data_IF_652180911478
#
_entry.id   IF_652180911478
#
_cell.length_a   1.000
_cell.length_b   1.000
_cell.length_c   1.000
_cell.angle_alpha   90.00
_cell.angle_beta   90.00
_cell.angle_gamma   90.00
#
_symmetry.space_group_name_H-M   'P 1'
#
loop_
_entity.id
_entity.type
_entity.pdbx_description
1 polymer ?
#
# COMPACT_ATOMS: atom_id res chain seq x y z
N UNK A 1 -9.59 7.38 8.18
CA UNK A 1 -10.19 5.98 8.46
C UNK A 1 -8.58 5.15 9.47
N UNK A 2 -7.53 5.32 8.46
CA UNK A 2 -6.10 4.82 9.57
C UNK A 2 -6.10 5.25 10.97
N UNK A 3 -6.19 6.59 10.76
CA UNK A 3 -6.34 7.67 12.31
C UNK A 3 -7.04 6.57 13.33
N UNK A 4 -8.60 6.59 12.72
CA UNK A 4 -9.74 6.20 13.38
C UNK A 4 -9.33 4.63 14.10
N UNK A 5 -8.40 4.03 13.16
CA UNK A 5 -8.34 2.35 13.42
C UNK A 5 -7.59 2.46 14.65
N UNK A 6 -6.71 3.43 14.52
CA UNK A 6 -5.14 3.33 15.59
C UNK A 6 -6.24 3.85 17.06
N UNK A 7 -6.82 5.10 16.91
CA UNK A 7 -7.45 5.53 18.37
C UNK A 7 -8.51 3.97 18.41
N UNK A 8 -8.87 3.88 17.90
CA UNK A 8 -10.01 2.50 18.34
C UNK A 8 -8.97 1.54 18.75
N UNK A 9 -7.94 0.99 18.65
CA UNK A 9 -7.11 -0.10 19.11
C UNK A 9 -6.26 0.71 20.62
N UNK A 10 -5.95 1.82 20.49
CA UNK A 10 -5.42 2.61 21.73
C UNK A 10 -6.43 2.78 22.65
N UNK A 11 -7.87 3.22 22.59
CA UNK A 11 -8.87 3.23 23.25
C UNK A 11 -9.41 1.38 23.98
N UNK A 12 -8.11 0.59 23.64
CA UNK A 12 -8.82 -0.74 24.22
C UNK A 12 -9.72 -2.22 23.50
N UNK A 13 -10.46 -1.10 21.89
CA UNK A 13 -10.55 -1.94 20.50
C UNK A 13 -9.98 -3.37 20.68
N UNK A 14 -10.71 -4.25 19.86
CA UNK A 14 -10.36 -5.92 19.98
C UNK A 14 -10.51 -6.09 18.35
N UNK A 15 -9.45 -7.04 18.06
CA UNK A 15 -9.48 -7.68 16.72
C UNK A 15 -10.57 -8.48 16.30
N UNK A 16 -11.39 -8.93 15.80
CA UNK A 16 -12.86 -10.04 15.57
C UNK A 16 -13.90 -8.92 16.14
N UNK A 17 -14.04 -8.21 16.37
CA UNK A 17 -14.98 -7.45 16.98
C UNK A 17 -16.06 -7.25 15.87
N UNK A 18 -17.42 -6.89 15.98
CA UNK A 18 -18.61 -6.30 15.18
C UNK A 18 -18.02 -4.91 14.22
N UNK A 19 -17.67 -4.28 13.25
CA UNK A 19 -17.65 -3.30 12.64
C UNK A 19 -18.48 -2.29 13.01
N UNK A 20 -17.43 -1.26 14.04
CA UNK A 20 -17.88 -0.22 14.75
C UNK A 20 -18.23 1.15 14.13
N UNK A 21 -18.20 1.01 12.56
CA UNK A 21 -18.85 2.03 11.93
C UNK A 21 -19.19 1.79 10.83
N UNK A 22 -18.87 0.42 10.45
CA UNK A 22 -19.57 0.46 8.66
C UNK A 22 -20.94 -0.45 9.62
N UNK A 23 -21.88 0.08 9.29
CA UNK A 23 -23.19 -1.10 10.03
C UNK A 23 -23.73 -1.77 8.59
N UNK A 24 -23.23 -1.98 7.41
CA UNK A 24 -23.27 -2.81 5.88
C UNK A 24 -22.20 -3.84 6.06
N UNK A 25 -21.31 -3.85 7.24
CA UNK A 25 -20.15 -3.92 6.58
C UNK A 25 -20.27 -5.94 6.76
N UNK A 26 -19.97 -7.03 6.18
CA UNK A 26 -19.99 -8.34 6.36
C UNK A 26 -18.83 -9.09 7.16
N UNK A 27 -19.03 -9.22 8.40
CA UNK A 27 -17.97 -9.87 9.31
C UNK A 27 -17.57 -9.51 10.12
N UNK A 28 -16.12 -9.72 10.84
CA UNK A 28 -15.79 -9.00 11.83
C UNK A 28 -15.04 -7.83 11.09
N UNK A 29 -14.61 -7.22 12.39
CA UNK A 29 -13.48 -6.09 11.67
C UNK A 29 -12.04 -6.64 12.10
N UNK A 30 -11.32 -6.49 10.84
CA UNK A 30 -9.53 -7.04 10.42
C UNK A 30 -9.52 -6.29 10.11
N UNK A 31 -8.22 -5.15 10.98
CA UNK A 31 -7.41 -4.53 10.59
C UNK A 31 -6.30 -4.84 10.38
N UNK A 32 -5.89 -5.19 8.87
CA UNK A 32 -4.80 -5.73 8.48
C UNK A 32 -3.49 -5.17 8.60
N UNK A 33 -3.90 -3.81 8.59
CA UNK A 33 -2.78 -2.58 8.55
C UNK A 33 -2.78 -2.02 10.10
N UNK A 34 -2.64 -2.84 11.00
CA UNK A 34 -3.12 -1.90 12.46
C UNK A 34 -1.49 -1.54 13.18
N UNK A 35 -0.70 -1.66 12.89
CA UNK A 35 0.42 -1.21 13.67
C UNK A 35 1.06 0.51 12.79
N UNK A 36 0.92 0.71 11.91
CA UNK A 36 1.14 2.02 11.51
C UNK A 36 -0.20 2.60 11.38
N UNK A 37 -1.24 2.36 11.49
CA UNK A 37 -2.42 3.07 12.10
C UNK A 37 -2.20 3.67 13.65
N UNK A 38 -1.90 2.60 14.35
CA UNK A 38 -1.39 2.80 15.87
C UNK A 38 -0.40 3.74 16.13
N UNK A 39 0.48 3.96 15.27
CA UNK A 39 1.95 4.74 15.32
C UNK A 39 1.72 6.09 15.18
N UNK A 40 0.58 6.43 13.72
CA UNK A 40 0.51 7.14 13.13
C UNK A 40 -0.92 7.76 13.70
N UNK A 41 -1.52 7.18 14.35
CA UNK A 41 -2.51 7.67 15.55
C UNK A 41 -1.72 8.43 16.75
N UNK A 42 -0.84 7.80 17.34
CA UNK A 42 -0.05 8.16 18.42
C UNK A 42 0.42 9.51 18.37
N UNK A 43 1.08 9.65 17.51
CA UNK A 43 1.70 11.11 16.37
C UNK A 43 0.87 11.69 15.76
N UNK A 44 -0.13 11.61 15.43
CA UNK A 44 -1.16 12.56 15.36
C UNK A 44 -1.53 13.27 16.49
N UNK A 45 -1.75 12.31 17.86
CA UNK A 45 -2.19 13.20 18.90
C UNK A 45 -1.34 14.35 19.62
N UNK A 46 0.15 14.25 19.33
CA UNK A 46 0.74 15.10 19.37
C UNK A 46 1.05 16.42 18.52
N UNK A 47 0.76 16.22 16.95
CA UNK A 47 1.67 16.98 16.50
C UNK A 47 0.60 17.42 14.91
N UNK A 48 -0.45 16.71 15.38
CA UNK A 48 -1.60 16.94 14.22
C UNK A 48 -1.72 16.32 13.28
N UNK A 49 -1.96 16.90 11.86
CA UNK A 49 -2.28 16.79 11.06
C UNK A 49 -0.96 16.94 9.99
N UNK A 50 -0.01 17.67 10.44
CA UNK A 50 1.67 17.33 10.28
C UNK A 50 1.70 16.83 9.97
N UNK A 51 2.01 15.79 11.56
CA UNK A 51 2.59 14.90 11.75
C UNK A 51 2.29 13.35 10.67
N UNK A 52 1.09 13.74 9.84
CA UNK A 52 0.94 12.15 9.02
C UNK A 52 1.20 12.64 7.78
N UNK A 53 1.44 14.00 7.50
CA UNK A 53 2.17 14.83 6.18
C UNK A 53 3.23 14.57 6.20
N UNK A 54 4.21 14.53 7.73
CA UNK A 54 5.50 14.24 7.39
C UNK A 54 6.07 12.77 7.65
N UNK A 55 5.23 11.93 8.35
CA UNK A 55 5.37 10.34 8.06
C UNK A 55 5.54 9.96 6.49
N UNK A 56 4.20 10.46 5.92
CA UNK A 56 4.78 10.12 3.82
C UNK A 56 6.29 10.19 3.83
N UNK A 57 6.48 11.19 4.13
CA UNK A 57 8.01 12.03 3.77
C UNK A 57 8.78 10.85 4.26
N UNK A 58 8.24 10.56 5.71
CA UNK A 58 9.64 9.87 6.18
C UNK A 58 9.69 8.41 5.52
N UNK A 59 8.34 7.45 4.96
CA UNK A 59 8.55 7.08 4.79
C UNK A 59 9.07 6.75 3.16
N UNK A 60 8.91 7.77 2.19
CA UNK A 60 9.66 7.88 0.90
C UNK A 60 11.08 8.23 1.11
N UNK A 61 11.55 9.01 2.37
CA UNK A 61 12.70 8.88 2.50
C UNK A 61 13.95 7.66 2.82
N UNK A 62 13.17 6.60 4.16
CA UNK A 62 13.58 5.27 4.60
C UNK A 62 13.60 4.04 3.21
N UNK A 63 12.30 4.87 2.73
CA UNK A 63 12.18 3.67 1.12
C UNK A 63 13.69 3.57 0.19
N UNK A 64 13.98 5.30 -0.34
CA UNK A 64 15.01 5.51 -0.72
C UNK A 64 16.76 5.34 -0.46
N UNK A 65 16.44 5.80 1.17
CA UNK A 65 17.49 5.26 1.21
C UNK A 65 17.88 3.85 1.73
N UNK A 66 16.90 2.96 2.19
CA UNK A 66 17.28 1.49 1.99
C UNK A 66 17.25 0.70 0.40
N UNK A 67 16.46 1.50 -0.58
CA UNK A 67 16.98 0.83 -2.11
C UNK A 67 18.46 1.73 -2.20
N UNK A 68 18.57 2.62 -1.93
CA UNK A 68 20.25 2.91 -2.35
C UNK A 68 21.52 2.36 -1.19
N UNK A 69 21.16 1.81 -0.22
CA UNK A 69 22.36 1.21 0.36
C UNK A 69 22.42 -0.15 0.19
N UNK A 70 21.05 -0.36 -0.47
CA UNK A 70 21.07 -2.09 -0.67
C UNK A 70 21.32 -2.30 -2.53
N UNK A 71 21.02 -1.58 -3.25
CA UNK A 71 21.63 -1.65 -4.65
C UNK A 71 22.95 -1.68 -4.97
N UNK A 72 23.62 -0.25 -3.95
CA UNK A 72 25.14 0.11 -3.57
C UNK A 72 25.50 -1.37 -3.17
N UNK A 73 25.31 -2.22 -2.83
CA UNK A 73 25.84 -3.68 -2.54
C UNK A 73 25.67 -4.16 -4.10
N UNK A 74 25.11 -3.78 -5.22
CA UNK A 74 25.35 -4.98 -6.19
C UNK A 74 25.96 -3.82 -7.41
N UNK A 75 25.77 -2.82 -7.06
CA UNK A 75 26.04 -1.72 -8.45
C UNK A 75 27.07 -0.55 -8.13
N UNK A 76 27.96 -0.06 -8.84
CA UNK A 76 28.68 1.25 -8.78
C UNK A 76 27.38 2.34 -8.12
N UNK A 77 28.14 3.35 -7.48
CA UNK A 77 27.20 4.75 -7.29
C UNK A 77 26.28 5.02 -8.05
N UNK A 78 26.42 5.50 -9.72
CA UNK A 78 25.83 5.83 -10.43
C UNK A 78 24.77 5.20 -10.57
N UNK A 79 25.18 3.87 -10.79
CA UNK A 79 23.73 2.54 -11.44
C UNK A 79 22.89 2.57 -10.03
N UNK A 80 23.33 2.50 -8.74
CA UNK A 80 22.38 2.21 -7.77
C UNK A 80 21.52 3.93 -7.62
N UNK A 81 22.34 4.88 -7.80
CA UNK A 81 21.38 6.19 -7.45
C UNK A 81 20.22 5.84 -9.07
N UNK A 82 20.60 5.29 -10.52
CA UNK A 82 19.66 5.40 -11.37
C UNK A 82 18.42 4.42 -11.23
N UNK A 83 18.91 3.15 -10.71
CA UNK A 83 17.94 2.00 -10.63
C UNK A 83 17.03 2.80 -9.09
N UNK A 84 17.75 3.52 -8.00
CA UNK A 84 16.89 3.91 -6.92
C UNK A 84 15.79 4.79 -7.50
N UNK A 85 16.59 6.12 -8.43
CA UNK A 85 15.09 6.82 -8.82
C UNK A 85 14.46 6.38 -9.88
N UNK A 86 14.45 5.29 -10.36
CA UNK A 86 13.68 4.28 -10.90
C UNK A 86 12.46 3.73 -9.93
N UNK A 87 12.93 2.70 -9.26
CA UNK A 87 11.70 2.54 -8.19
C UNK A 87 11.36 3.28 -7.35
N UNK A 88 11.83 4.58 -7.24
CA UNK A 88 10.87 5.84 -6.84
C UNK A 88 9.88 5.98 -7.54
N UNK A 89 10.37 6.71 -8.86
CA UNK A 89 9.48 6.20 -10.07
C UNK A 89 8.11 5.43 -10.46
N UNK A 90 8.65 4.08 -9.86
CA UNK A 90 7.81 3.37 -10.46
C UNK A 90 6.59 2.96 -9.03
N UNK A 91 7.08 3.38 -8.11
CA UNK A 91 6.35 3.63 -6.69
C UNK A 91 5.43 5.10 -6.52
N UNK A 92 5.31 5.88 -7.16
CA UNK A 92 5.37 7.24 -6.76
C UNK A 92 3.38 7.04 -6.81
N UNK A 93 2.77 6.50 -7.81
CA UNK A 93 1.22 6.56 -7.44
C UNK A 93 0.94 5.78 -6.07
N UNK A 94 1.62 5.39 -5.36
CA UNK A 94 1.16 4.47 -4.02
C UNK A 94 2.04 5.37 -3.14
N UNK A 95 2.90 6.09 -3.23
CA UNK A 95 3.35 6.87 -2.17
C UNK A 95 2.96 7.49 -1.65
N UNK A 96 1.73 7.35 -0.76
CA UNK A 96 0.78 8.46 -0.15
C UNK A 96 1.33 8.19 1.34
N UNK A 97 0.60 9.29 1.94
CA UNK A 97 -0.20 9.16 3.51
C UNK A 97 -0.44 7.64 4.26
N UNK A 98 -0.33 6.09 3.55
CA UNK A 98 -0.85 5.22 3.57
C UNK A 98 0.19 4.38 4.19
N UNK A 99 -0.54 3.33 5.08
CA UNK A 99 0.85 2.06 5.74
C UNK A 99 1.58 1.26 4.46
N UNK A 100 0.92 1.50 3.15
CA UNK A 100 1.39 0.23 2.17
C UNK A 100 3.19 1.44 2.35
N UNK A 101 3.36 2.57 2.27
CA UNK A 101 4.93 2.82 2.25
C UNK A 101 5.93 2.23 3.03
N UNK A 102 4.94 2.11 4.55
CA UNK A 102 5.79 1.11 5.60
C UNK A 102 6.07 -0.23 5.15
N UNK A 103 5.06 -0.74 4.21
CA UNK A 103 5.12 -2.06 3.85
C UNK A 103 6.42 -2.08 2.84
N UNK A 104 6.57 -1.24 1.69
CA UNK A 104 7.87 -1.29 1.23
C UNK A 104 8.93 -0.98 1.49
N UNK A 105 8.71 0.03 2.68
CA UNK A 105 10.21 0.28 3.28
C UNK A 105 10.87 -1.27 3.92
N UNK A 106 9.93 -2.21 4.65
CA UNK A 106 10.17 -3.47 4.87
C UNK A 106 10.39 -4.53 3.87
N UNK A 107 9.98 -4.44 2.79
CA UNK A 107 10.06 -5.29 1.32
C UNK A 107 11.73 -4.76 0.73
N UNK A 108 12.09 -3.90 1.11
CA UNK A 108 13.55 -3.65 0.50
C UNK A 108 14.55 -4.62 1.28
N UNK A 109 14.92 -4.54 2.21
CA UNK A 109 15.59 -5.36 3.39
C UNK A 109 15.11 -6.68 2.90
N UNK A 110 13.87 -7.19 2.61
CA UNK A 110 13.41 -8.58 2.62
C UNK A 110 14.03 -9.04 0.86
N UNK A 111 13.78 -8.45 -0.07
CA UNK A 111 14.61 -8.59 -1.19
C UNK A 111 15.78 -8.56 -1.17
N UNK A 112 16.74 -7.48 -0.63
CA UNK A 112 18.04 -7.73 -0.17
C UNK A 112 18.61 -8.66 0.24
N UNK A 113 18.17 -9.50 1.48
CA UNK A 113 18.54 -10.62 1.88
C UNK A 113 18.03 -11.83 1.24
N UNK A 114 17.10 -11.64 0.57
CA UNK A 114 16.93 -12.90 -0.20
C UNK A 114 18.13 -12.96 -1.22
N UNK A 115 18.23 -11.70 -2.08
CA UNK A 115 18.83 -11.78 -2.99
C UNK A 115 20.35 -11.93 -2.77
N UNK A 116 20.74 -11.36 -1.32
CA UNK A 116 22.39 -11.88 -0.95
C UNK A 116 22.12 -13.48 -0.60
N UNK A 117 21.12 -13.65 0.04
CA UNK A 117 21.02 -15.53 0.11
C UNK A 117 21.40 -15.90 -0.91
N UNK A 118 20.53 -15.62 -2.29
CA UNK A 118 21.00 -16.16 -3.60
C UNK A 118 22.35 -16.18 -4.32
N UNK A 119 23.34 -15.51 -3.70
CA UNK A 119 24.82 -14.95 -4.47
C UNK A 119 25.67 -15.69 -2.99
N UNK A 120 25.46 -16.00 -2.06
CA UNK A 120 26.29 -16.57 -0.72
C UNK A 120 25.71 -17.56 -0.10
N UNK A 121 24.68 -17.84 -0.46
CA UNK A 121 24.10 -19.48 -0.04
C UNK A 121 23.79 -19.02 1.77
N UNK A 122 24.03 -18.34 2.53
CA UNK A 122 23.75 -17.97 4.06
C UNK A 122 22.39 -17.52 4.23
N UNK A 123 21.72 -18.37 5.49
CA UNK A 123 20.88 -17.79 5.20
C UNK A 123 19.89 -16.90 6.57
N UNK A 124 19.53 -15.92 6.21
CA UNK A 124 19.22 -14.73 7.05
C UNK A 124 18.10 -14.72 7.92
N UNK A 125 17.94 -15.43 9.34
CA UNK A 125 17.40 -15.70 10.00
C UNK A 125 16.38 -14.05 10.68
N UNK A 126 16.67 -13.50 10.45
CA UNK A 126 16.49 -12.04 10.80
C UNK A 126 14.47 -12.01 9.93
N UNK A 127 14.90 -12.66 8.85
CA UNK A 127 13.79 -12.56 7.81
C UNK A 127 12.63 -13.16 8.60
N UNK A 128 12.52 -13.95 9.48
CA UNK A 128 11.79 -14.62 10.04
C UNK A 128 10.85 -13.08 11.37
N UNK A 129 11.51 -12.81 12.54
CA UNK A 129 10.93 -11.76 13.16
C UNK A 129 10.31 -10.37 11.99
N UNK A 130 11.19 -9.96 10.74
CA UNK A 130 10.60 -9.17 9.94
C UNK A 130 9.44 -9.30 9.48
N UNK A 131 9.56 -10.77 9.03
CA UNK A 131 7.93 -11.00 8.02
C UNK A 131 6.81 -10.63 8.82
N UNK A 132 7.23 -11.06 10.11
CA UNK A 132 5.98 -10.79 11.24
C UNK A 132 5.82 -9.37 11.37
N UNK A 133 6.84 -8.81 11.43
CA UNK A 133 6.56 -7.23 11.50
C UNK A 133 6.23 -6.70 10.01
N UNK A 134 6.35 -7.06 9.07
CA UNK A 134 5.42 -6.65 7.93
C UNK A 134 4.20 -7.29 7.45
N UNK A 135 3.67 -8.29 8.37
CA UNK A 135 2.41 -8.64 8.79
C UNK A 135 1.85 -8.28 9.31
N UNK A 136 2.57 -7.38 10.55
CA UNK A 136 1.31 -6.34 10.97
C UNK A 136 1.45 -5.10 10.50
N UNK A 137 2.23 -4.85 9.88
CA UNK A 137 2.54 -3.37 8.73
C UNK A 137 1.46 -3.47 7.53
N UNK A 138 1.81 -4.16 6.21
CA UNK A 138 0.90 -3.97 5.49
C UNK A 138 0.75 -4.92 4.86
N UNK A 139 -0.01 -5.56 3.42
CA UNK A 139 -0.36 -7.17 3.01
C UNK A 139 0.27 -7.47 2.10
N UNK A 140 1.45 -6.51 1.66
CA UNK A 140 2.42 -6.51 0.67
C UNK A 140 3.80 -7.24 1.67
N UNK A 141 3.55 -8.04 2.24
CA UNK A 141 4.64 -8.69 3.09
C UNK A 141 4.26 -10.33 2.35
N UNK A 142 3.24 -10.46 2.28
CA UNK A 142 3.26 -11.74 0.87
C UNK A 142 3.76 -11.62 0.07
N UNK A 143 4.19 -10.42 -0.70
CA UNK A 143 4.93 -10.41 -2.06
C UNK A 143 6.11 -10.60 -1.25
N UNK A 144 7.18 -10.26 -0.56
CA UNK A 144 8.29 -10.64 0.28
C UNK A 144 8.61 -12.45 0.27
N UNK A 145 7.53 -13.17 0.45
CA UNK A 145 7.00 -14.42 1.08
C UNK A 145 7.38 -14.62 -0.51
N UNK A 146 6.67 -14.36 -1.38
CA UNK A 146 6.78 -14.86 -2.89
C UNK A 146 8.21 -14.89 -3.55
N UNK A 147 8.67 -13.90 -3.12
CA UNK A 147 10.06 -13.54 -3.31
C UNK A 147 11.11 -14.16 -3.00
N UNK A 148 11.06 -14.56 -1.88
CA UNK A 148 11.66 -15.59 -1.06
C UNK A 148 11.59 -16.97 -1.91
N UNK A 149 10.16 -17.25 -2.30
CA UNK A 149 9.94 -18.72 -2.31
C UNK A 149 10.26 -18.74 -3.98
N UNK A 150 10.29 -17.86 -4.63
CA UNK A 150 11.21 -17.74 -6.77
C UNK A 150 12.74 -18.19 -6.06
N UNK A 151 12.87 -17.34 -5.55
CA UNK A 151 14.56 -17.50 -4.88
C UNK A 151 14.88 -18.84 -4.56
N UNK A 152 14.54 -19.18 -3.70
CA UNK A 152 14.91 -20.78 -2.97
C UNK A 152 14.71 -21.37 -4.18
N UNK A 153 13.16 -21.27 -4.75
CA UNK A 153 12.41 -22.75 -6.02
C UNK A 153 14.28 -22.69 -7.17
N UNK A 154 14.04 -21.27 -7.90
CA UNK A 154 15.14 -21.50 -8.95
C UNK A 154 16.89 -22.00 -8.18
N UNK A 155 17.01 -21.43 -6.85
CA UNK A 155 18.37 -21.91 -5.91
C UNK A 155 18.33 -23.87 -6.38
N UNK A 156 17.03 -24.43 -5.86
CA UNK A 156 16.83 -25.72 -5.78
C UNK A 156 17.22 -26.42 -7.18
N UNK A 157 16.43 -25.91 -8.05
CA UNK A 157 16.52 -26.66 -9.31
C UNK A 157 17.71 -26.25 -9.77
N UNK A 158 18.33 -25.47 -9.94
CA UNK A 158 20.30 -24.98 -9.79
C UNK A 158 21.16 -26.03 -9.24
N UNK A 159 20.22 -26.67 -8.32
CA UNK A 159 21.35 -27.17 -7.35
C UNK A 159 22.53 -26.58 -6.61
N UNK A 160 22.92 -25.66 -6.88
CA UNK A 160 23.75 -24.36 -6.52
C UNK A 160 24.18 -25.12 -4.89
N UNK A 161 23.85 -24.47 -4.75
CA UNK A 161 24.08 -24.72 -3.05
C UNK A 161 24.13 -26.29 -2.30
N UNK A 162 24.97 -26.89 -1.34
CA UNK A 162 24.77 -28.05 -0.36
C UNK A 162 22.98 -28.45 -0.28
N UNK A 163 22.59 -29.94 0.08
CA UNK A 163 21.63 -29.67 0.73
C UNK A 163 21.11 -29.18 1.61
N UNK A 164 22.24 -29.21 3.16
CA UNK A 164 21.89 -28.61 3.80
C UNK A 164 22.05 -27.26 4.20
N UNK A 165 22.57 -26.09 3.15
CA UNK A 165 21.87 -25.32 2.95
C UNK A 165 20.64 -24.72 2.38
N UNK A 166 20.28 -25.75 1.19
CA UNK A 166 18.84 -25.64 1.02
C UNK A 166 18.12 -25.64 1.64
N UNK A 167 18.04 -27.25 2.67
CA UNK A 167 17.01 -27.05 3.72
C UNK A 167 16.77 -25.88 4.62
N UNK A 168 18.02 -25.40 4.85
CA UNK A 168 18.08 -24.12 5.76
C UNK A 168 17.05 -22.74 5.23
N UNK A 169 17.42 -23.12 3.84
CA UNK A 169 16.85 -21.90 2.93
C UNK A 169 15.22 -22.24 3.46
N UNK A 170 14.64 -23.38 3.22
CA UNK A 170 13.37 -24.05 2.95
C UNK A 170 12.83 -23.55 4.68
N UNK A 171 13.73 -24.22 5.05
CA UNK A 171 13.02 -23.65 6.95
C UNK A 171 13.25 -22.43 7.45
N UNK A 172 14.26 -21.43 6.48
CA UNK A 172 13.59 -20.23 7.01
C UNK A 172 12.62 -19.31 6.02
N UNK A 173 12.26 -20.23 4.63
CA UNK A 173 10.72 -19.31 4.39
C UNK A 173 9.47 -20.01 4.97
N UNK A 174 9.14 -21.17 5.55
CA UNK A 174 8.76 -21.86 6.45
C UNK A 174 8.48 -21.09 7.39
N UNK A 175 9.59 -20.77 7.97
CA UNK A 175 9.61 -19.87 9.70
C UNK A 175 8.79 -18.61 9.19
N UNK A 176 9.12 -17.75 7.93
CA UNK A 176 8.31 -16.61 7.56
C UNK A 176 7.10 -16.86 7.53
N UNK A 177 6.55 -17.88 6.89
CA UNK A 177 5.49 -18.27 6.83
C UNK A 177 4.30 -18.51 8.22
N UNK A 178 5.24 -19.07 8.58
CA UNK A 178 4.37 -19.49 10.23
C UNK A 178 4.25 -18.59 10.98
N UNK A 179 5.21 -17.21 11.12
CA UNK A 179 5.27 -16.44 11.89
C UNK A 179 3.74 -15.37 11.40
N UNK A 180 3.51 -15.32 10.48
CA UNK A 180 2.48 -14.64 9.83
C UNK A 180 1.14 -15.09 10.44
N UNK A 181 0.79 -16.08 10.92
CA UNK A 181 0.06 -16.65 11.79
C UNK A 181 -0.32 -16.24 12.82
N UNK A 182 1.27 -15.85 13.67
CA UNK A 182 0.97 -15.58 14.56
C UNK A 182 0.67 -13.94 15.32
N UNK A 183 0.25 -13.07 14.37
CA UNK A 183 0.15 -12.10 14.12
C UNK A 183 -1.44 -11.98 15.19
N UNK A 184 -1.66 -10.98 15.83
CA UNK A 184 -2.82 -10.42 16.63
C UNK A 184 -3.96 -11.18 15.88
N UNK A 185 -3.84 -11.25 13.87
CA UNK A 185 -5.46 -11.53 13.16
C UNK A 185 -5.71 -12.83 13.13
N UNK A 186 -4.55 -13.93 13.73
CA UNK A 186 -3.95 -14.89 13.57
C UNK A 186 -3.71 -15.51 12.32
N UNK A 187 -4.47 -17.42 12.43
CA UNK A 187 -3.75 -17.96 10.82
C UNK A 187 -4.32 -17.39 9.67
N UNK A 188 -5.84 -17.06 10.03
CA UNK A 188 -6.53 -16.43 8.59
C UNK A 188 -5.66 -15.23 7.95
N UNK A 189 -5.02 -14.44 8.63
CA UNK A 189 -4.33 -13.41 7.84
C UNK A 189 -3.38 -14.18 6.45
N UNK A 190 -3.00 -15.30 6.70
CA UNK A 190 -2.10 -16.04 5.51
C UNK A 190 -3.50 -16.18 4.46
N UNK A 191 -4.39 -16.44 4.53
CA UNK A 191 -5.84 -16.43 3.03
C UNK A 191 -5.82 -15.14 2.84
N UNK A 192 -5.74 -14.24 4.12
CA UNK A 192 -6.00 -12.56 2.96
C UNK A 192 -5.49 -12.30 1.93
N UNK A 193 -4.48 -13.17 1.10
CA UNK A 193 -4.15 -11.96 -0.22
C UNK A 193 -5.49 -13.09 -1.12
N UNK A 194 -5.79 -13.93 -0.92
CA UNK A 194 -6.73 -14.58 -1.84
C UNK A 194 -7.92 -14.39 -1.60
N UNK A 195 -8.96 -13.73 -0.54
CA UNK A 195 -9.92 -12.89 -0.51
C UNK A 195 -10.10 -11.72 -0.81
N UNK A 196 -9.07 -10.90 -0.31
CA UNK A 196 -9.41 -9.76 -1.03
C UNK A 196 -9.46 -9.87 -2.50
N UNK A 197 -8.36 -10.31 -3.47
CA UNK A 197 -9.24 -11.01 -4.96
C UNK A 197 -10.30 -10.83 -5.56
N UNK A 198 -10.89 -11.54 -4.69
CA UNK A 198 -11.96 -12.08 -5.50
C UNK A 198 -13.19 -11.14 -5.25
N UNK A 199 -13.61 -10.34 -3.97
CA UNK A 199 -14.75 -9.82 -4.22
C UNK A 199 -14.95 -8.35 -4.36
N UNK A 200 -13.75 -8.00 -4.98
CA UNK A 200 -14.34 -6.27 -5.22
C UNK A 200 -13.33 -5.72 -6.13
N UNK A 201 -12.30 -6.74 -7.11
CA UNK A 201 -11.38 -5.94 -7.83
C UNK A 201 -11.64 -5.16 -9.16
N UNK A 202 -12.84 -5.48 -9.25
CA UNK A 202 -13.37 -4.73 -10.59
C UNK A 202 -14.41 -3.05 -10.00
N UNK A 203 -14.17 -2.53 -8.87
CA UNK A 203 -14.95 -1.75 -7.83
C UNK A 203 -13.90 -0.83 -7.91
N UNK A 204 -12.47 -1.12 -7.20
CA UNK A 204 -10.95 -0.87 -6.92
C UNK A 204 -10.32 -0.48 -8.00
N UNK A 205 -10.22 0.56 -7.90
CA UNK A 205 -9.34 1.14 -9.80
C UNK A 205 -7.76 0.65 -9.33
N UNK A 206 -7.10 0.78 -8.16
CA UNK A 206 -5.82 -0.06 -7.68
C UNK A 206 -5.68 -1.66 -7.82
N UNK A 207 -6.97 -2.00 -8.02
CA UNK A 207 -7.27 -3.38 -8.30
C UNK A 207 -7.06 -3.99 -9.31
N UNK A 208 -7.54 -3.02 -10.56
CA UNK A 208 -7.66 -3.49 -11.75
C UNK A 208 -6.08 -3.47 -12.48
N UNK A 209 -6.26 -3.96 -13.72
CA UNK A 209 -5.33 -4.27 -14.69
C UNK A 209 -4.22 -2.70 -14.56
N UNK A 210 -3.21 -3.02 -14.73
CA UNK A 210 -2.72 -1.82 -15.27
C UNK A 210 -2.57 -1.23 -16.72
N UNK A 211 -1.62 -0.06 -17.06
CA UNK A 211 -2.12 -0.39 -18.26
C UNK A 211 -0.34 0.70 -18.68
N UNK A 212 0.35 0.23 -19.89
CA UNK A 212 1.19 0.57 -20.59
C UNK A 212 1.45 2.21 -20.88
N UNK A 213 0.29 2.70 -20.65
CA UNK A 213 0.00 3.93 -20.77
C UNK A 213 0.92 4.65 -19.48
N UNK A 214 0.49 4.38 -18.72
CA UNK A 214 0.94 4.93 -16.92
C UNK A 214 2.42 4.65 -16.91
N UNK A 215 2.73 6.02 -16.70
CA UNK A 215 4.34 6.44 -16.65
C UNK A 215 5.10 5.49 -15.66
N UNK A 216 4.72 4.84 -14.73
CA UNK A 216 5.62 4.15 -14.03
C UNK A 216 5.31 2.47 -14.48
N UNK A 217 4.38 1.95 -15.15
CA UNK A 217 4.43 0.89 -15.93
C UNK A 217 5.45 0.83 -17.24
N UNK A 218 5.67 2.24 -17.98
CA UNK A 218 6.35 2.21 -18.55
C UNK A 218 7.63 2.03 -18.44
N UNK A 219 7.90 2.72 -17.52
CA UNK A 219 9.21 2.68 -17.14
C UNK A 219 9.83 1.76 -16.51
N UNK A 220 9.06 0.67 -15.53
CA UNK A 220 9.48 -0.70 -15.35
C UNK A 220 9.53 -1.69 -16.59
N UNK A 221 8.59 -1.20 -17.11
CA UNK A 221 8.52 -2.47 -18.69
C UNK A 221 10.15 -2.43 -19.24
N UNK A 222 10.54 -1.08 -19.35
CA UNK A 222 11.68 -0.29 -19.82
C UNK A 222 13.07 -0.56 -19.58
N UNK A 223 12.89 -1.01 -18.15
CA UNK A 223 13.70 -1.34 -16.98
C UNK A 223 14.17 -3.03 -17.65
N UNK A 224 12.88 -3.52 -17.57
CA UNK A 224 12.97 -5.04 -17.47
C UNK A 224 13.49 -5.49 -19.00
N UNK A 225 13.30 -4.41 -20.14
CA UNK A 225 13.52 -4.63 -21.28
C UNK A 225 15.18 -4.78 -21.28
N UNK A 226 15.23 -3.37 -20.67
CA UNK A 226 17.16 -3.15 -21.10
C UNK A 226 17.54 -4.34 -19.98
N UNK A 227 17.56 -5.25 -18.91
CA UNK A 227 17.75 -5.92 -17.70
C UNK A 227 17.67 -7.38 -19.28
N UNK A 228 16.30 -7.72 -19.75
CA UNK A 228 16.75 -8.58 -21.15
C UNK A 228 17.71 -8.75 -21.76
N UNK A 229 17.71 -7.27 -22.69
CA UNK A 229 18.92 -6.39 -23.52
C UNK A 229 19.97 -6.44 -23.34
N UNK A 230 20.46 -6.59 -21.81
CA UNK A 230 21.82 -6.77 -20.95
C UNK A 230 22.46 -7.90 -20.89
N UNK A 231 21.08 -9.28 -20.51
CA UNK A 231 21.27 -10.27 -20.65
C UNK A 231 21.64 -10.95 -22.06
N UNK A 232 21.18 -10.60 -22.77
CA UNK A 232 20.99 -11.20 -24.07
C UNK A 232 22.56 -10.72 -24.96
N UNK A 233 23.36 -10.05 -24.71
CA UNK A 233 24.35 -9.45 -24.88
C UNK A 233 25.62 -10.22 -23.94
N UNK A 234 25.35 -11.02 -23.44
CA UNK A 234 26.25 -11.92 -22.04
C UNK A 234 25.89 -13.13 -23.12
N UNK A 235 27.71 -13.97 -22.42
CA UNK A 235 28.10 -15.42 -23.21
C UNK A 235 27.63 -16.08 -22.13
N UNK A 236 27.10 -15.96 -20.79
CA UNK A 236 26.34 -16.54 -19.81
C UNK A 236 24.99 -16.05 -19.69
N UNK A 237 24.23 -17.49 -19.54
CA UNK A 237 22.93 -17.22 -19.09
C UNK A 237 22.44 -16.89 -17.58
N UNK A 238 21.42 -15.72 -17.51
CA UNK A 238 20.99 -15.37 -15.82
C UNK A 238 20.32 -16.94 -14.94
N UNK A 239 20.74 -16.66 -13.74
CA UNK A 239 20.19 -17.61 -13.16
C UNK A 239 19.24 -18.03 -12.78
N UNK A 240 18.20 -19.08 -12.71
CA UNK A 240 17.43 -19.54 -13.23
C UNK A 240 16.41 -18.69 -12.08
N UNK A 241 16.91 -18.33 -10.64
CA UNK A 241 16.07 -17.55 -9.83
C UNK A 241 16.05 -16.06 -10.28
N UNK A 242 16.97 -15.67 -11.10
CA UNK A 242 17.00 -14.26 -11.66
C UNK A 242 15.88 -14.30 -12.68
N UNK A 243 15.55 -15.25 -13.42
CA UNK A 243 14.77 -15.29 -14.51
C UNK A 243 13.26 -15.37 -13.86
N UNK A 244 13.10 -15.63 -13.11
CA UNK A 244 11.37 -16.00 -12.36
C UNK A 244 11.50 -14.72 -11.24
N UNK A 245 12.56 -14.24 -10.89
CA UNK A 245 12.14 -12.69 -10.33
C UNK A 245 11.42 -11.85 -11.56
N UNK A 246 12.12 -11.83 -12.82
CA UNK A 246 12.28 -10.99 -13.84
C UNK A 246 10.47 -11.64 -14.67
N UNK A 247 10.07 -12.43 -15.03
CA UNK A 247 8.71 -12.86 -14.98
C UNK A 247 8.22 -12.44 -14.06
N UNK A 248 8.26 -12.61 -12.31
CA UNK A 248 7.11 -12.04 -11.91
C UNK A 248 7.19 -10.28 -11.17
N UNK A 249 8.36 -9.94 -11.75
CA UNK A 249 8.29 -8.40 -11.87
C UNK A 249 7.45 -8.08 -13.04
N UNK A 250 7.65 -8.64 -14.02
CA UNK A 250 6.98 -8.67 -15.69
C UNK A 250 5.34 -8.70 -15.59
N UNK A 251 4.62 -9.86 -14.38
CA UNK A 251 3.69 -10.37 -13.95
C UNK A 251 3.12 -9.33 -13.33
N UNK A 252 3.64 -8.89 -12.23
CA UNK A 252 3.49 -8.05 -10.53
C UNK A 252 2.92 -6.46 -11.28
N UNK A 253 3.71 -6.41 -12.53
CA UNK A 253 3.46 -5.16 -12.92
C UNK A 253 2.76 -5.12 -14.37
N UNK A 254 2.13 -6.19 -14.60
CA UNK A 254 1.20 -5.82 -15.70
C UNK A 254 0.03 -6.28 -14.96
N UNK A 255 -0.20 -7.37 -14.27
CA UNK A 255 -1.27 -7.83 -13.47
C UNK A 255 -2.28 -7.11 -12.52
N UNK A 256 -1.78 -5.84 -11.93
CA UNK A 256 -2.66 -5.06 -11.28
C UNK A 256 -1.60 -3.69 -10.68
N UNK A 257 -2.28 -2.35 -10.86
CA UNK A 257 -1.89 -1.34 -10.95
C UNK A 257 -0.99 -1.29 -9.31
N UNK A 258 -1.69 -1.63 -8.02
CA UNK A 258 -1.06 -1.75 -6.67
C UNK A 258 0.24 -2.78 -6.47
N UNK A 259 0.43 -3.91 -7.51
CA UNK A 259 1.88 -4.17 -7.67
C UNK A 259 2.54 -3.74 -8.09
N UNK A 260 3.05 -2.72 -9.27
CA UNK A 260 3.59 -2.14 -10.22
C UNK A 260 5.31 -1.68 -9.21
N UNK A 261 4.86 -0.78 -7.66
CA UNK A 261 6.05 -0.74 -7.40
C UNK A 261 7.06 -1.95 -6.89
N UNK A 262 6.32 -2.49 -6.33
CA UNK A 262 7.18 -4.13 -6.76
C UNK A 262 7.88 -4.87 -7.72
N UNK A 263 6.81 -4.31 -8.72
CA UNK A 263 7.85 -5.06 -10.02
C UNK A 263 8.88 -3.97 -10.63
N UNK A 264 8.62 -2.59 -10.27
CA UNK A 264 9.36 -1.87 -10.30
C UNK A 264 10.92 -2.24 -9.21
N UNK A 265 10.91 -2.65 -8.02
CA UNK A 265 11.78 -2.87 -7.02
C UNK A 265 12.27 -4.12 -7.57
N UNK A 266 11.90 -4.86 -8.05
CA UNK A 266 12.68 -5.79 -8.77
C UNK A 266 13.58 -5.83 -9.76
N UNK A 267 12.62 -5.02 -10.51
CA UNK A 267 13.36 -4.56 -11.63
C UNK A 267 14.35 -3.87 -11.80
N UNK A 268 14.51 -3.00 -10.29
CA UNK A 268 15.78 -2.12 -9.92
C UNK A 268 16.79 -3.12 -9.64
N UNK A 269 16.81 -3.84 -9.02
CA UNK A 269 17.72 -4.87 -8.54
C UNK A 269 18.23 -5.77 -9.84
N UNK A 270 17.55 -6.30 -11.16
CA UNK A 270 17.73 -6.69 -11.96
C UNK A 270 18.60 -6.28 -12.34
N UNK A 271 18.00 -4.70 -12.84
CA UNK A 271 18.79 -3.80 -13.60
C UNK A 271 20.12 -3.20 -12.86
N UNK A 272 20.30 -3.24 -11.77
CA UNK A 272 21.90 -3.07 -10.90
C UNK A 272 22.78 -3.97 -11.56
N UNK A 273 22.53 -5.23 -11.04
CA UNK A 273 23.36 -6.53 -11.38
C UNK A 273 23.11 -6.68 -12.56
N UNK A 274 22.59 -6.82 -13.55
CA UNK A 274 22.51 -7.06 -15.25
C UNK A 274 23.82 -5.62 -15.88
N UNK A 275 23.59 -4.64 -15.30
CA UNK A 275 24.48 -3.27 -15.73
C UNK A 275 25.85 -3.96 -14.69
N UNK A 276 26.21 -4.25 -13.79
CA UNK A 276 27.28 -4.50 -13.14
C UNK A 276 28.02 -5.49 -13.27
N UNK A 277 27.31 -6.78 -13.59
CA UNK A 277 27.98 -7.80 -14.06
C UNK A 277 28.54 -7.97 -16.03
N UNK A 278 28.22 -6.90 -16.26
CA UNK A 278 28.18 -6.44 -17.94
C UNK A 278 29.90 -6.33 -18.02
N UNK A 279 29.96 -7.41 -19.07
CA UNK A 279 31.45 -7.78 -19.76
C UNK A 279 31.91 -9.06 -18.54
N UNK A 280 31.36 -9.36 -17.37
CA UNK A 280 31.93 -10.17 -16.49
C UNK A 280 31.60 -11.73 -16.27
N UNK A 281 32.06 -12.74 -16.10
CA UNK A 281 31.10 -13.65 -15.56
C UNK A 281 31.20 -13.90 -14.01
N UNK A 282 31.82 -12.95 -12.93
CA UNK A 282 32.25 -12.45 -11.83
C UNK A 282 30.87 -12.51 -11.10
N UNK A 283 30.14 -12.44 -10.16
CA UNK A 283 29.48 -11.30 -8.79
C UNK A 283 30.38 -10.42 -9.18
N UNK A 284 29.81 -8.72 -9.07
CA UNK A 284 30.50 -8.39 -8.84
C UNK A 284 30.19 -7.60 -7.23
N UNK A 285 30.71 -7.42 -5.77
CA UNK A 285 30.10 -6.98 -5.22
C UNK A 285 30.73 -5.37 -4.60
N UNK A 286 29.65 -4.53 -4.26
CA UNK A 286 30.73 -3.66 -3.87
C UNK A 286 29.92 -3.58 -2.38
N UNK A 287 31.15 -2.34 -1.95
CA UNK A 287 30.69 -2.71 -0.23
C UNK A 287 30.81 -0.48 0.15
N UNK A 288 29.74 0.01 0.30
CA UNK A 288 29.55 1.38 0.43
C UNK A 288 30.77 1.69 1.58
N UNK A 289 31.79 2.32 1.42
CA UNK A 289 32.35 3.07 2.67
C UNK A 289 31.89 3.96 3.70
N UNK A 290 32.35 3.49 5.16
CA UNK A 290 31.52 4.28 6.27
C UNK A 290 31.23 5.87 5.94
N UNK A 291 31.77 6.54 5.17
CA UNK A 291 31.96 7.68 4.72
C UNK A 291 30.44 8.04 3.67
N UNK A 292 30.51 7.49 2.81
CA UNK A 292 29.23 6.84 1.86
C UNK A 292 27.69 6.70 2.97
N UNK A 293 28.10 5.75 3.62
CA UNK A 293 26.87 5.57 4.39
C UNK A 293 26.71 6.50 5.33
N UNK A 294 27.47 7.12 5.83
CA UNK A 294 27.37 8.34 6.76
C UNK A 294 26.48 9.71 6.08
N UNK A 295 27.21 9.81 5.12
CA UNK A 295 26.76 10.74 4.08
C UNK A 295 25.17 10.52 3.50
N UNK A 296 24.72 9.35 3.10
CA UNK A 296 23.39 9.11 2.53
C UNK A 296 22.54 9.33 3.95
N UNK A 297 23.09 8.94 5.03
CA UNK A 297 22.05 8.89 6.26
C UNK A 297 21.87 10.93 6.75
N UNK A 298 22.99 11.19 6.54
CA UNK A 298 23.14 12.88 6.90
C UNK A 298 22.15 13.30 5.69
N UNK A 299 22.28 12.76 4.62
CA UNK A 299 21.30 13.61 3.79
C UNK A 299 19.70 12.98 3.72
N UNK A 300 19.71 11.80 4.42
CA UNK A 300 18.17 11.90 4.68
C UNK A 300 17.57 12.24 5.96
N UNK A 301 18.58 12.30 7.11
CA UNK A 301 18.32 13.09 8.23
C UNK A 301 18.12 14.14 7.83
N UNK A 302 18.52 15.43 6.69
CA UNK A 302 18.59 16.45 6.57
C UNK A 302 17.24 16.75 5.77
N UNK A 303 16.96 15.75 5.42
CA UNK A 303 15.71 15.73 4.27
C UNK A 303 14.40 15.70 5.05
N UNK A 304 14.33 14.91 6.32
CA UNK A 304 13.49 14.86 7.34
C UNK A 304 13.11 16.04 8.28
N UNK A 305 14.26 16.80 8.43
CA UNK A 305 14.33 18.02 9.00
C UNK A 305 13.78 19.30 8.58
N UNK A 306 14.15 18.89 6.85
CA UNK A 306 13.44 20.28 5.78
C UNK A 306 11.47 20.15 5.37
N UNK A 307 11.59 18.68 5.46
CA UNK A 307 10.03 17.90 6.27
C UNK A 307 9.18 18.59 6.65
N UNK A 308 9.86 18.98 7.86
CA UNK A 308 8.91 18.86 9.22
C UNK A 308 8.55 20.98 8.45
N UNK A 309 8.72 22.10 8.32
CA UNK A 309 7.89 23.14 7.82
C UNK A 309 7.67 22.92 6.99
N UNK A 310 7.55 22.02 5.74
CA UNK A 310 6.18 21.47 4.45
C UNK A 310 5.38 20.72 4.53
N UNK A 311 5.89 20.05 6.45
CA UNK A 311 4.16 19.10 6.33
C UNK A 311 3.40 20.10 7.30
N UNK A 312 3.86 21.51 7.86
CA UNK A 312 2.95 22.34 8.31
C UNK A 312 2.20 22.63 7.02
N UNK A 313 2.72 23.58 6.10
CA UNK A 313 1.85 23.86 5.16
C UNK A 313 1.09 23.11 4.44
N UNK A 314 1.42 21.76 4.23
CA UNK A 314 0.60 20.79 4.19
C UNK A 314 -0.68 20.24 4.39
N UNK A 315 -0.44 20.19 6.26
CA UNK A 315 -1.12 19.98 7.09
C UNK A 315 -2.08 20.68 7.25
N UNK A 316 -2.26 21.90 7.27
CA UNK A 316 -2.89 23.19 7.25
C UNK A 316 -3.48 23.61 5.69
N UNK A 317 -3.36 22.88 5.12
CA UNK A 317 -3.97 22.70 3.34
C UNK A 317 -4.47 21.56 3.41
N UNK A 318 -6.08 21.48 3.52
CA UNK A 318 -6.62 20.38 2.80
C UNK A 318 -7.82 20.26 1.90
N UNK A 319 -6.90 20.60 0.93
CA UNK A 319 -7.83 21.10 -0.82
C UNK A 319 -8.70 19.61 -0.77
N UNK A 320 -9.73 20.19 -1.60
CA UNK A 320 -10.57 19.48 -1.75
C UNK A 320 -11.96 18.68 -1.10
N UNK A 321 -11.12 18.88 0.56
CA UNK A 321 -12.42 18.61 1.36
C UNK A 321 -13.55 19.49 2.02
N UNK A 322 -14.94 19.59 1.88
CA UNK A 322 -15.94 20.57 2.35
C UNK A 322 -15.79 20.41 4.09
N UNK A 323 -14.17 21.41 4.87
CA UNK A 323 -14.12 21.92 5.63
C UNK A 323 -15.36 23.11 6.51
N UNK A 324 -15.96 23.40 5.26
CA UNK A 324 -16.93 24.29 5.99
C UNK A 324 -18.03 23.79 6.34
N UNK A 325 -18.51 22.37 6.22
CA UNK A 325 -19.34 21.38 6.24
C UNK A 325 -19.38 20.67 7.57
N UNK A 326 -18.07 20.95 8.03
CA UNK A 326 -17.74 20.21 10.08
C UNK A 326 -19.08 20.16 11.06
N UNK A 327 -19.59 21.85 10.73
CA UNK A 327 -20.52 21.84 11.86
C UNK A 327 -21.44 21.68 11.32
N UNK A 328 -21.89 21.17 10.62
CA UNK A 328 -23.54 21.08 10.26
C UNK A 328 -23.13 19.04 10.07
N UNK A 329 -22.69 18.78 9.96
CA UNK A 329 -21.87 17.31 9.68
C UNK A 329 -22.17 17.22 11.06
N UNK A 330 -20.94 17.30 12.00
CA UNK A 330 -21.36 17.11 13.62
C UNK A 330 -22.66 17.50 14.36
N UNK A 331 -23.54 18.49 14.08
CA UNK A 331 -25.23 18.39 14.11
C UNK A 331 -25.98 17.64 13.78
N UNK A 332 -25.63 16.47 12.69
CA UNK A 332 -26.47 15.37 12.54
C UNK A 332 -26.45 14.67 13.91
N UNK A 333 -27.70 13.76 14.18
CA UNK A 333 -28.23 13.13 15.37
C UNK A 333 -27.51 11.85 15.76
N UNK A 334 -27.15 11.51 16.41
CA UNK A 334 -26.20 10.53 16.64
C UNK A 334 -26.94 8.89 15.71
N UNK A 335 -26.24 8.82 15.34
CA UNK A 335 -26.57 7.17 14.27
C UNK A 335 -27.09 7.64 13.27
N UNK A 336 -27.28 8.94 12.66
CA UNK A 336 -27.23 9.02 11.07
C UNK A 336 -26.69 8.60 10.16
N UNK A 337 -27.22 7.79 9.24
CA UNK A 337 -26.92 7.25 8.26
C UNK A 337 -27.11 8.16 7.21
N UNK A 338 -25.22 7.89 6.40
CA UNK A 338 -24.73 9.12 5.68
C UNK A 338 -24.23 8.07 4.09
N UNK A 339 -25.31 8.96 3.28
CA UNK A 339 -24.38 8.55 1.64
C UNK A 339 -23.48 9.32 1.39
N UNK A 340 -22.33 8.91 1.60
CA UNK A 340 -20.98 10.25 0.77
C UNK A 340 -20.99 9.53 -0.57
N UNK A 341 -19.64 10.68 -1.12
CA UNK A 341 -18.72 10.24 -2.23
C UNK A 341 -17.55 8.82 -1.68
N UNK A 342 -17.37 7.75 -2.24
CA UNK A 342 -16.55 6.85 -1.48
C UNK A 342 -15.15 7.17 -0.70
N UNK A 343 -14.50 8.40 -1.26
CA UNK A 343 -13.47 9.08 -1.26
C UNK A 343 -13.57 9.54 0.19
N UNK A 344 -14.51 10.10 0.81
CA UNK A 344 -15.33 11.29 1.76
C UNK A 344 -15.17 10.39 2.87
N UNK A 345 -15.80 9.25 2.66
CA UNK A 345 -16.24 8.27 3.54
C UNK A 345 -15.52 8.57 4.87
N UNK A 346 -13.87 8.29 4.47
CA UNK A 346 -12.81 8.38 5.51
C UNK A 346 -12.46 9.96 6.21
N UNK A 347 -13.24 11.10 5.59
CA UNK A 347 -13.09 12.51 6.34
C UNK A 347 -14.25 12.16 6.92
N UNK A 348 -15.38 11.79 6.35
CA UNK A 348 -16.81 11.79 7.35
C UNK A 348 -17.23 11.37 8.71
N UNK A 349 -15.98 9.82 8.38
CA UNK A 349 -15.85 9.22 9.72
C UNK A 349 -15.17 9.86 11.04
N UNK A 350 -13.99 10.35 10.79
CA UNK A 350 -13.14 11.21 11.33
C UNK A 350 -14.00 12.26 11.84
N UNK A 351 -14.17 13.06 10.79
CA UNK A 351 -14.82 14.65 11.41
C UNK A 351 -16.58 14.39 12.18
N UNK A 352 -17.20 13.34 11.65
CA UNK A 352 -18.72 13.11 12.03
C UNK A 352 -18.43 12.17 13.09
N UNK A 353 -18.08 11.44 14.10
CA UNK A 353 -18.30 10.25 14.62
C UNK A 353 -19.40 9.96 14.97
N UNK A 354 -20.48 10.44 14.97
CA UNK A 354 -21.94 10.13 15.25
C UNK A 354 -22.69 9.74 13.96
N UNK A 355 -21.94 10.07 12.51
CA UNK A 355 -22.80 9.87 11.46
C UNK A 355 -22.11 8.35 10.90
N UNK A 356 -22.81 7.31 10.77
CA UNK A 356 -22.43 6.65 10.00
C UNK A 356 -22.48 6.03 8.80
N UNK A 357 -21.02 5.99 7.67
CA UNK A 357 -21.64 6.31 6.34
C UNK A 357 -22.19 5.03 5.94
N UNK A 358 -23.11 5.01 4.92
CA UNK A 358 -23.16 3.85 4.40
C UNK A 358 -22.85 2.86 3.45
N UNK A 359 -21.14 3.22 3.01
CA UNK A 359 -20.48 2.69 2.55
C UNK A 359 -19.35 3.77 2.69
N UNK A 360 -18.04 2.69 2.93
CA UNK A 360 -16.55 2.94 3.10
C UNK A 360 -15.36 2.77 2.12
N UNK A 361 -14.67 3.01 1.92
CA UNK A 361 -13.01 2.61 1.12
C UNK A 361 -12.98 1.20 1.13
N UNK A 362 -13.49 0.32 2.66
CA UNK A 362 -13.40 -0.42 2.40
C UNK A 362 -13.89 -1.87 1.97
N UNK A 363 -14.07 -1.66 1.02
CA UNK A 363 -15.02 -2.19 -0.55
C UNK A 363 -15.01 -3.93 0.22
N UNK A 364 -13.85 -4.52 0.31
CA UNK A 364 -14.22 -6.34 0.78
C UNK A 364 -15.07 -6.36 2.06
N UNK A 365 -15.10 -5.15 2.78
CA UNK A 365 -16.26 -5.50 4.20
C UNK A 365 -17.44 -5.93 3.50
N UNK A 366 -17.60 -5.24 2.28
CA UNK A 366 -19.23 -5.23 1.35
C UNK A 366 -20.01 -6.54 1.16
N UNK A 367 -21.09 -6.84 0.61
CA UNK A 367 -21.35 -7.98 -0.01
C UNK A 367 -21.46 -6.95 -1.35
N UNK A 368 -21.31 -7.60 -2.65
CA UNK A 368 -21.46 -7.57 -4.14
C UNK A 368 -22.25 -6.93 -4.25
N UNK A 369 -23.53 -7.17 -4.05
CA UNK A 369 -25.20 -6.58 -4.21
C UNK A 369 -24.83 -5.36 -3.64
N UNK A 370 -24.56 -5.03 -2.23
CA UNK A 370 -24.46 -3.75 -1.82
C UNK A 370 -23.51 -2.96 -2.66
N UNK A 371 -22.41 -3.30 -2.67
CA UNK A 371 -21.68 -2.16 -3.83
C UNK A 371 -22.37 -1.83 -4.88
N UNK A 372 -22.55 -2.80 -5.90
CA UNK A 372 -23.91 -2.46 -6.66
C UNK A 372 -24.82 -1.36 -6.57
N UNK A 373 -25.13 -1.50 -5.40
CA UNK A 373 -26.43 -0.60 -4.82
C UNK A 373 -26.05 0.56 -4.64
N UNK A 374 -24.81 0.72 -4.01
CA UNK A 374 -24.45 2.04 -3.68
C UNK A 374 -23.51 3.04 -5.07
N UNK A 375 -23.19 2.42 -5.79
CA UNK A 375 -22.81 2.66 -7.18
C UNK A 375 -23.58 3.03 -8.32
N UNK A 376 -24.80 2.25 -8.13
CA UNK A 376 -26.47 2.31 -9.02
C UNK A 376 -26.86 3.76 -8.07
N UNK A 377 -27.15 3.81 -7.07
CA UNK A 377 -27.50 4.87 -6.26
C UNK A 377 -26.72 6.20 -6.20
N UNK A 378 -25.24 5.97 -6.31
CA UNK A 378 -24.41 7.44 -6.84
C UNK A 378 -24.77 8.35 -7.93
N UNK A 379 -25.65 7.24 -9.57
CA UNK A 379 -25.65 7.54 -10.65
C UNK A 379 -26.99 7.85 -10.83
N UNK A 380 -28.14 7.23 -9.59
CA UNK A 380 -29.25 7.81 -10.09
C UNK A 380 -30.41 6.71 -10.62
N UNK A 381 -29.54 5.40 -10.78
CA UNK A 381 -29.82 4.19 -11.25
C UNK A 381 -30.98 4.13 -11.17
N UNK A 382 -32.52 3.18 -12.08
CA UNK A 382 -33.18 2.57 -10.76
C UNK A 382 -32.79 1.80 -10.44
N UNK A 383 -33.64 1.77 -8.93
CA UNK A 383 -33.30 1.62 -7.75
C UNK A 383 -32.84 2.09 -6.67
N UNK A 384 -32.20 3.44 -6.97
CA UNK A 384 -31.69 4.22 -5.53
C UNK A 384 -32.56 4.35 -4.70
N UNK A 385 -33.85 4.93 -4.69
CA UNK A 385 -35.07 4.88 -3.85
C UNK A 385 -34.86 4.11 -3.03
N UNK A 386 -34.64 2.80 -3.67
CA UNK A 386 -35.05 1.21 -2.66
C UNK A 386 -33.59 0.94 -1.69
N UNK A 387 -32.69 1.53 -2.85
CA UNK A 387 -31.45 1.35 -2.21
C UNK A 387 -31.24 2.22 -0.62
N UNK A 388 -31.40 3.72 -0.99
CA UNK A 388 -31.61 4.67 0.21
C UNK A 388 -32.35 4.18 1.43
N UNK A 389 -33.87 3.84 0.94
CA UNK A 389 -34.72 3.10 2.11
C UNK A 389 -33.82 2.05 3.05
N UNK A 390 -33.86 1.05 2.35
CA UNK A 390 -33.52 -0.24 2.94
C UNK A 390 -31.65 0.54 3.70
N UNK A 391 -31.18 1.49 3.71
CA UNK A 391 -29.88 1.42 4.37
C UNK A 391 -30.52 3.04 5.06
N UNK A 392 -31.36 3.25 4.93
CA UNK A 392 -31.92 3.64 6.14
C UNK A 392 -31.31 5.45 6.07
N UNK A 393 -31.01 5.99 4.61
CA UNK A 393 -29.96 6.63 4.69
C UNK A 393 -30.84 7.85 5.21
N UNK A 394 -30.15 8.98 5.96
CA UNK A 394 -31.22 10.18 6.38
C UNK A 394 -30.34 11.83 5.89
N UNK A 395 -28.86 11.46 5.61
CA UNK A 395 -27.92 12.47 5.30
C UNK A 395 -27.44 12.22 3.92
N UNK A 396 -27.00 13.31 3.01
CA UNK A 396 -26.11 12.73 1.61
C UNK A 396 -24.72 14.13 1.85
N UNK A 397 -23.59 13.51 1.60
CA UNK A 397 -22.62 14.55 1.43
C UNK A 397 -21.83 13.59 -0.10
N UNK A 398 -22.51 14.77 -0.80
CA UNK A 398 -22.26 14.49 -2.36
C UNK A 398 -21.33 15.17 -3.18
N UNK A 399 -20.94 15.27 -4.16
CA UNK A 399 -20.47 16.17 -5.17
C UNK A 399 -21.81 16.98 -5.62
N UNK A 400 -21.47 18.52 -5.97
CA UNK A 400 -22.77 19.47 -6.42
C UNK A 400 -23.25 19.12 -7.79
N UNK A 401 -22.01 18.46 -8.63
CA UNK A 401 -22.58 18.29 -9.91
C UNK A 401 -23.20 16.59 -10.13
N UNK A 402 -23.51 15.65 -8.79
CA UNK A 402 -23.72 14.30 -9.17
C UNK A 402 -25.00 13.95 -9.64
N UNK A 403 -25.69 12.82 -10.29
CA UNK A 403 -26.62 12.88 -10.79
C UNK A 403 -27.70 12.79 -9.08
N UNK A 404 -27.07 12.08 -8.37
CA UNK A 404 -27.84 11.82 -7.13
C UNK A 404 -28.29 13.04 -6.85
N UNK A 405 -27.74 13.93 -5.85
CA UNK A 405 -27.34 15.71 -5.90
C UNK A 405 -28.58 16.07 -6.34
N UNK A 406 -28.84 16.01 -7.65
CA UNK A 406 -30.13 16.39 -8.46
C UNK A 406 -31.68 15.34 -8.54
N UNK A 407 -31.59 14.12 -8.22
CA UNK A 407 -32.29 13.62 -7.54
C UNK A 407 -33.11 13.54 -6.44
N UNK A 408 -32.27 13.74 -4.75
CA UNK A 408 -32.86 13.91 -4.12
C UNK A 408 -32.98 15.74 -3.87
N UNK A 409 -32.50 16.47 -4.45
CA UNK A 409 -32.93 17.90 -4.30
C UNK A 409 -34.56 17.95 -5.41
N UNK A 410 -34.42 17.61 -6.47
CA UNK A 410 -35.95 17.50 -7.53
C UNK A 410 -37.09 16.82 -7.13
N UNK A 411 -37.02 15.39 -6.59
CA UNK A 411 -37.49 14.62 -6.89
C UNK A 411 -37.84 14.27 -5.21
N UNK A 412 -37.21 14.03 -4.14
CA UNK A 412 -37.36 14.11 -3.01
C UNK A 412 -37.73 14.97 -2.22
N UNK A 413 -37.15 16.10 -2.44
CA UNK A 413 -37.20 17.41 -1.66
C UNK A 413 -36.22 17.85 -0.24
N UNK A 414 -35.31 16.75 -0.47
CA UNK A 414 -34.17 17.29 0.63
C UNK A 414 -33.89 18.68 0.47
N UNK A 415 -33.80 18.80 1.85
CA UNK A 415 -32.92 20.11 2.28
C UNK A 415 -31.48 20.47 1.81
N UNK A 416 -30.75 21.10 1.32
CA UNK A 416 -29.62 21.61 1.37
C UNK A 416 -29.26 22.22 2.71
N UNK A 417 -28.32 21.62 3.46
CA UNK A 417 -27.64 21.97 4.83
C UNK A 417 -26.47 22.87 4.50
N UNK A 418 -25.89 22.86 3.37
CA UNK A 418 -24.95 23.74 3.27
C UNK A 418 -23.94 22.84 2.00
N UNK A 419 -23.08 23.81 1.46
CA UNK A 419 -22.37 23.62 0.17
C UNK A 419 -20.76 24.22 0.36
N UNK A 420 -19.83 23.20 -0.02
CA UNK A 420 -18.43 23.67 0.27
C UNK A 420 -17.46 22.97 -0.49
N UNK A 421 -16.48 23.56 -0.93
CA UNK A 421 -15.25 22.99 -2.22
C UNK A 421 -15.77 21.83 -3.12
N UNK A 422 -17.18 21.78 -4.01
CA UNK A 422 -18.15 21.17 -5.05
C UNK A 422 -18.46 19.85 -3.81
N UNK A 423 -18.85 20.11 -2.86
CA UNK A 423 -20.00 19.10 -2.54
C UNK A 423 -20.74 20.10 -1.85
N UNK A 424 -22.16 19.19 -1.29
CA UNK A 424 -23.10 19.50 -0.64
C UNK A 424 -23.54 18.20 0.40
N UNK A 425 -24.12 18.91 1.12
CA UNK A 425 -24.91 18.51 2.26
C UNK A 425 -26.57 18.44 2.33
N UNK A 426 -27.23 17.59 2.00
CA UNK A 426 -28.30 17.25 1.73
C UNK A 426 -28.79 16.30 2.97
N UNK A 427 -29.90 17.08 4.15
CA UNK A 427 -30.65 16.19 4.77
C UNK A 427 -32.22 16.03 4.32
N UNK A 428 -33.04 15.34 5.15
CA UNK A 428 -33.98 14.54 4.48
C UNK A 428 -34.70 16.15 5.90
N UNK A 429 -36.23 16.20 5.12
CA UNK A 429 -37.12 17.35 5.61
C UNK A 429 -37.35 17.40 7.01
#
# INVERSE_FOLDING_TARGET
>A
MHLKVGEFLLDGGRFGAADPWAPYAQGHYEPTQWLPSVVVAKIYEWWGLPAVAWSRTAGITLLALGLLLSLRTIARLPVALVATALAIVCAWPSLTERPQVGGFVLLVPVIAAWWRTAVDGRVRWWLVPLTWLAACVHGIWSLGLGTGLLVVAGLVVERRFTTSQRVRMIACLAGCLAVTALTPLGPRLTLAPFTVGSNARQFVSEWMPSSARTPAVAVTLLALAVVFWLWSRRSARPQLWQLFLWLAALGLTLFMRRTVPVGGFLAAYLLADAWATRGTLAPVRFRPSRHEVITFVAAALATLLVAIPLARTRGDLTPGLPTRLEHELRALPAGTHVISDGDLSGWLMFTAPNAHPVFDIRVEAYTPAHVRGFIAALRAEPSWREYLSRTGTRAALLKDDSALTSALTDQWRWRVAGRDSGYVLLVVP
#
